data_IF_907427020412
#
_entry.id   IF_907427020412
#
_cell.length_a   1.000
_cell.length_b   1.000
_cell.length_c   1.000
_cell.angle_alpha   90.00
_cell.angle_beta   90.00
_cell.angle_gamma   90.00
#
_symmetry.space_group_name_H-M   'P 1'
#
loop_
_entity.id
_entity.type
_entity.pdbx_description
1 polymer ?
#
# COMPACT_ATOMS: atom_id res chain seq x y z
N UNK A 1 1.60 1.91 7.85
CA UNK A 1 2.16 2.56 6.98
C UNK A 1 1.66 1.92 5.47
N UNK A 2 1.38 2.50 5.22
CA UNK A 2 0.74 2.59 3.56
C UNK A 2 1.84 2.54 2.51
N UNK A 3 2.49 1.45 1.43
CA UNK A 3 3.46 1.22 0.56
C UNK A 3 3.06 1.55 -0.58
N UNK A 4 3.24 2.60 -1.53
CA UNK A 4 2.43 2.40 -3.05
C UNK A 4 4.06 2.09 -3.91
N UNK A 5 3.67 1.06 -4.58
CA UNK A 5 4.81 0.72 -5.40
C UNK A 5 4.40 0.72 -6.90
N UNK A 6 5.08 1.51 -7.64
CA UNK A 6 5.09 1.59 -9.39
C UNK A 6 6.01 0.41 -10.04
N UNK A 7 5.68 -0.55 -10.65
CA UNK A 7 6.69 -1.03 -11.41
C UNK A 7 6.22 -0.51 -12.77
N UNK A 8 6.70 0.41 -13.77
CA UNK A 8 6.62 0.36 -15.17
C UNK A 8 8.09 -0.04 -15.91
N UNK A 9 8.17 -0.94 -16.97
CA UNK A 9 8.62 -1.63 -17.93
C UNK A 9 8.65 -0.61 -19.60
N UNK A 10 8.96 0.31 -19.63
CA UNK A 10 9.17 0.27 -21.26
C UNK A 10 10.60 -0.22 -22.43
N UNK A 11 9.66 -0.84 -23.32
CA UNK A 11 10.63 -1.08 -24.54
C UNK A 11 10.74 -0.35 -25.78
N UNK A 12 11.50 0.01 -26.54
CA UNK A 12 11.94 0.15 -27.63
C UNK A 12 12.79 -1.05 -28.76
N UNK A 13 12.23 -0.62 -29.96
CA UNK A 13 13.07 -1.17 -31.30
C UNK A 13 13.59 -0.06 -31.61
N UNK A 14 15.05 0.54 -31.86
CA UNK A 14 15.30 1.29 -33.28
C UNK A 14 15.48 0.68 -34.07
N UNK A 15 14.18 0.86 -35.08
CA UNK A 15 14.92 0.73 -36.31
C UNK A 15 13.40 0.84 -37.14
N UNK A 16 13.13 0.97 -38.05
CA UNK A 16 12.10 0.98 -39.39
C UNK A 16 11.98 -0.48 -39.78
N UNK A 17 12.42 -1.50 -39.66
CA UNK A 17 13.05 -3.16 -39.75
C UNK A 17 12.48 -3.53 -38.71
N UNK A 18 11.61 -5.14 -39.23
CA UNK A 18 10.98 -5.58 -38.47
C UNK A 18 12.01 -6.55 -37.54
N UNK A 19 13.20 -6.29 -37.06
CA UNK A 19 13.95 -6.72 -36.30
C UNK A 19 14.21 -5.98 -35.09
N UNK A 20 13.89 -6.32 -33.76
CA UNK A 20 13.81 -5.39 -32.28
C UNK A 20 15.66 -5.69 -32.12
N UNK A 21 16.48 -4.84 -32.75
CA UNK A 21 18.08 -4.94 -32.04
C UNK A 21 19.03 -3.89 -32.11
N UNK A 22 19.60 -3.33 -31.19
CA UNK A 22 19.16 -4.01 -29.66
C UNK A 22 18.17 -3.33 -28.97
N UNK A 23 16.99 -3.97 -28.52
CA UNK A 23 15.68 -3.26 -27.81
C UNK A 23 16.39 -3.35 -26.30
N UNK A 24 16.30 -1.99 -26.19
CA UNK A 24 16.65 -1.25 -25.15
C UNK A 24 15.42 -1.26 -23.82
N UNK A 25 15.50 -1.40 -23.00
CA UNK A 25 14.40 -1.95 -21.97
C UNK A 25 15.36 -1.09 -20.43
N UNK A 26 13.88 -0.25 -20.41
CA UNK A 26 14.27 0.94 -18.98
C UNK A 26 13.25 0.34 -18.19
N UNK A 27 13.63 0.17 -17.12
CA UNK A 27 12.79 -0.22 -15.80
C UNK A 27 12.58 0.53 -15.02
N UNK A 28 11.88 1.84 -14.49
CA UNK A 28 11.79 2.41 -13.54
C UNK A 28 10.50 2.39 -12.47
N UNK A 29 11.57 1.23 -11.22
CA UNK A 29 11.35 1.13 -9.97
C UNK A 29 11.18 2.21 -9.07
N UNK A 30 10.19 2.69 -8.61
CA UNK A 30 9.87 3.48 -7.66
C UNK A 30 8.90 2.98 -6.34
N UNK A 31 9.41 3.66 -5.03
CA UNK A 31 8.59 3.44 -3.99
C UNK A 31 8.52 5.14 -3.12
N UNK A 32 6.96 4.82 -2.29
CA UNK A 32 7.13 5.92 -1.81
C UNK A 32 6.37 5.58 -0.73
N UNK A 33 6.76 5.71 1.11
CA UNK A 33 5.98 5.09 1.81
C UNK A 33 5.49 6.67 2.73
N UNK A 34 4.17 6.69 2.82
CA UNK A 34 3.25 7.44 3.71
C UNK A 34 2.85 7.09 4.78
N UNK A 35 3.26 7.70 6.09
CA UNK A 35 2.46 7.16 7.22
C UNK A 35 1.10 8.53 7.40
N UNK A 36 0.14 7.89 7.81
CA UNK A 36 -2.17 8.05 7.73
C UNK A 36 -1.79 8.14 9.37
N UNK A 37 -1.93 8.96 9.72
CA UNK A 37 -2.80 9.07 11.12
C UNK A 37 -4.34 9.12 10.83
N UNK A 38 -4.68 8.09 11.90
CA UNK A 38 -6.38 8.54 12.03
C UNK A 38 -6.54 8.08 13.63
N UNK A 39 -8.36 9.01 13.48
CA UNK A 39 -9.02 8.82 14.90
C UNK A 39 -10.03 8.18 14.37
N UNK A 40 -10.78 7.55 16.09
CA UNK A 40 -12.29 7.49 15.34
C UNK A 40 -12.37 5.95 16.20
N UNK A 41 -13.88 5.95 16.65
CA UNK A 41 -14.28 5.71 17.81
C UNK A 41 -14.59 3.83 17.50
N UNK A 42 -14.46 3.39 18.49
CA UNK A 42 -14.56 1.73 18.61
C UNK A 42 -15.90 1.14 19.56
N UNK A 43 -16.80 0.46 19.19
CA UNK A 43 -17.45 -0.49 20.09
C UNK A 43 -16.90 -1.69 19.80
N UNK A 44 -16.57 -2.48 21.20
CA UNK A 44 -16.89 -3.96 21.74
C UNK A 44 -17.80 -4.35 22.16
N UNK A 45 -18.46 -5.51 21.45
CA UNK A 45 -19.56 -6.29 22.36
C UNK A 45 -19.09 -7.53 22.81
N UNK A 46 -19.29 -8.03 23.65
CA UNK A 46 -18.82 -9.15 24.53
C UNK A 46 -20.20 -10.36 24.70
N UNK A 47 -20.27 -11.34 24.64
CA UNK A 47 -21.48 -12.17 24.52
C UNK A 47 -21.07 -13.34 25.72
N UNK A 48 -21.21 -13.59 26.51
CA UNK A 48 -20.90 -14.63 27.37
C UNK A 48 -21.77 -15.67 27.19
N UNK A 49 -21.14 -16.67 26.56
CA UNK A 49 -21.96 -18.01 26.05
C UNK A 49 -22.13 -19.10 27.14
N UNK A 50 -21.16 -19.21 28.03
CA UNK A 50 -22.06 -20.30 28.98
C UNK A 50 -20.31 -20.15 29.82
N UNK A 51 -20.43 -21.27 30.95
CA UNK A 51 -19.91 -21.42 31.62
C UNK A 51 -19.62 -23.16 31.90
N UNK A 52 -18.10 -23.54 31.62
CA UNK A 52 -18.10 -25.09 31.81
C UNK A 52 -17.36 -25.28 33.02
N UNK A 53 -17.73 -25.53 34.34
CA UNK A 53 -16.76 -25.76 35.61
C UNK A 53 -16.45 -24.49 35.91
N UNK A 54 -15.27 -24.56 35.88
CA UNK A 54 -14.16 -23.37 36.37
C UNK A 54 -13.66 -22.29 34.88
N UNK A 55 -14.60 -22.95 34.09
CA UNK A 55 -14.03 -21.97 32.65
C UNK A 55 -15.03 -21.19 32.22
N UNK A 56 -15.23 -20.08 31.98
CA UNK A 56 -16.18 -18.64 31.36
C UNK A 56 -15.72 -18.90 29.87
N UNK A 57 -16.36 -19.07 29.23
CA UNK A 57 -16.44 -18.60 27.42
C UNK A 57 -17.22 -17.58 26.91
N UNK A 58 -16.40 -16.50 26.77
CA UNK A 58 -17.25 -15.47 25.79
C UNK A 58 -16.77 -15.91 24.18
N UNK A 59 -17.91 -14.90 23.90
CA UNK A 59 -17.23 -14.48 22.51
C UNK A 59 -17.10 -12.77 22.56
N UNK A 60 -16.37 -12.48 21.85
CA UNK A 60 -16.18 -11.32 21.44
C UNK A 60 -16.17 -10.74 19.93
N UNK A 61 -17.24 -9.46 19.78
CA UNK A 61 -17.01 -9.04 18.50
C UNK A 61 -16.12 -7.72 18.58
N UNK A 62 -15.48 -6.96 17.65
CA UNK A 62 -15.15 -5.50 17.62
C UNK A 62 -15.28 -4.78 16.65
N UNK A 63 -15.76 -4.07 16.19
CA UNK A 63 -16.11 -2.93 15.29
C UNK A 63 -15.79 -1.60 15.57
N UNK A 64 -14.13 -1.20 14.83
CA UNK A 64 -13.71 0.27 14.82
C UNK A 64 -13.76 0.96 13.67
N UNK A 65 -14.39 2.37 13.94
CA UNK A 65 -14.12 3.34 12.59
C UNK A 65 -13.53 4.15 13.08
N UNK A 66 -12.54 4.27 11.65
CA UNK A 66 -11.23 5.17 11.92
C UNK A 66 -11.63 6.21 10.53
N UNK A 67 -11.65 7.54 11.33
CA UNK A 67 -11.17 8.83 9.83
C UNK A 67 -9.96 8.96 10.06
N UNK A 68 -9.25 9.37 8.59
CA UNK A 68 -7.83 9.64 8.21
C UNK A 68 -7.61 11.14 8.48
N UNK A 69 -7.22 12.18 9.31
CA UNK A 69 -7.05 12.89 9.25
C UNK A 69 -5.60 13.55 8.89
N UNK A 70 -6.25 14.41 7.87
CA UNK A 70 -5.20 15.44 7.04
C UNK A 70 -5.06 14.98 5.95
N UNK A 71 -3.93 15.12 4.96
CA UNK A 71 -3.14 14.77 3.87
C UNK A 71 -3.93 13.51 3.05
N UNK A 72 -4.39 12.97 2.07
CA UNK A 72 -5.22 11.83 2.46
C UNK A 72 -4.37 11.32 0.67
N UNK A 73 -3.57 12.17 -0.17
CA UNK A 73 -3.04 12.13 -1.37
C UNK A 73 -1.48 12.20 -1.39
N UNK A 74 -1.21 11.26 -1.97
CA UNK A 74 0.01 10.65 -2.30
C UNK A 74 0.25 10.46 -3.71
N UNK A 75 1.12 11.28 -4.27
CA UNK A 75 1.62 11.52 -5.17
C UNK A 75 3.44 11.28 -5.47
N UNK A 76 3.24 10.31 -6.59
CA UNK A 76 4.42 9.44 -6.76
C UNK A 76 4.75 10.13 -8.09
N UNK A 77 6.35 10.64 -8.62
CA UNK A 77 6.81 11.20 -9.41
C UNK A 77 8.07 11.04 -9.87
N UNK A 78 8.05 9.78 -10.70
CA UNK A 78 9.98 9.31 -11.23
C UNK A 78 10.41 9.83 -12.56
N UNK A 79 11.57 10.03 -12.76
CA UNK A 79 11.57 10.32 -13.69
C UNK A 79 13.05 9.32 -14.63
N UNK A 80 12.98 8.57 -15.21
CA UNK A 80 13.95 8.21 -16.04
C UNK A 80 15.02 9.09 -17.18
N UNK A 81 15.76 9.24 -17.39
CA UNK A 81 16.50 9.63 -18.19
C UNK A 81 17.10 8.27 -18.95
N UNK A 82 17.29 8.60 -20.68
CA UNK A 82 17.99 7.60 -21.21
C UNK A 82 19.06 8.08 -22.02
N UNK A 83 19.64 8.91 -20.98
CA UNK A 83 21.14 9.60 -20.79
C UNK A 83 22.20 8.55 -20.74
N UNK A 84 22.87 8.08 -21.75
CA UNK A 84 24.35 8.43 -21.28
C UNK A 84 25.16 8.32 -23.28
N UNK A 85 25.53 9.20 -23.86
CA UNK A 85 26.73 9.63 -24.04
C UNK A 85 27.83 8.68 -23.57
N UNK A 86 29.05 8.37 -24.52
CA UNK A 86 29.94 7.38 -23.78
C UNK A 86 30.92 8.43 -23.09
N UNK A 87 30.79 9.84 -22.95
CA UNK A 87 31.06 10.35 -21.96
C UNK A 87 30.20 11.28 -20.83
N UNK A 88 29.08 10.22 -20.69
CA UNK A 88 28.23 10.61 -19.08
C UNK A 88 27.56 11.78 -19.59
N UNK A 89 27.42 12.63 -20.42
CA UNK A 89 26.76 13.81 -20.68
C UNK A 89 24.88 13.62 -21.22
N UNK A 90 24.33 14.24 -21.20
CA UNK A 90 22.68 13.95 -21.71
C UNK A 90 22.65 14.46 -23.23
N UNK A 91 22.26 13.52 -23.62
CA UNK A 91 22.19 13.21 -25.23
C UNK A 91 20.67 14.09 -25.33
N UNK A 92 20.63 15.18 -26.30
CA UNK A 92 19.72 16.29 -26.54
C UNK A 92 18.75 15.77 -27.12
N UNK A 93 19.03 14.36 -28.06
CA UNK A 93 18.12 13.67 -29.02
C UNK A 93 16.34 13.13 -28.33
N UNK A 94 16.55 12.54 -27.32
CA UNK A 94 15.65 11.49 -26.39
C UNK A 94 15.00 12.45 -25.49
N UNK A 95 13.53 12.70 -24.94
CA UNK A 95 12.54 12.99 -24.05
C UNK A 95 13.56 11.95 -23.16
N UNK A 96 13.05 12.28 -21.94
CA UNK A 96 12.94 11.49 -20.18
C UNK A 96 11.62 10.91 -20.37
N UNK A 97 11.49 9.61 -19.72
CA UNK A 97 10.04 8.63 -19.66
C UNK A 97 9.73 8.96 -18.22
N UNK A 98 8.45 10.11 -18.02
CA UNK A 98 8.16 10.44 -17.07
C UNK A 98 7.17 9.77 -16.45
N UNK A 99 6.92 8.96 -14.91
CA UNK A 99 5.89 8.27 -14.80
C UNK A 99 5.60 9.30 -13.48
N UNK A 100 3.72 9.14 -13.70
CA UNK A 100 3.23 9.98 -12.46
C UNK A 100 1.96 9.24 -12.28
N UNK A 101 2.33 8.72 -10.84
CA UNK A 101 0.66 8.15 -10.50
C UNK A 101 0.34 8.35 -8.98
N UNK A 102 -1.15 9.08 -9.03
CA UNK A 102 -1.68 9.91 -8.08
C UNK A 102 -2.62 8.75 -7.20
N UNK A 103 -2.38 8.45 -6.49
CA UNK A 103 -2.92 7.65 -5.12
C UNK A 103 -4.11 8.74 -4.27
N UNK A 104 -4.85 8.30 -4.44
CA UNK A 104 -6.11 8.86 -2.74
C UNK A 104 -6.45 8.05 -1.96
N UNK A 105 -6.23 8.05 -1.03
CA UNK A 105 -7.11 7.02 0.25
C UNK A 105 -8.28 7.64 0.42
N UNK A 106 -8.80 6.64 0.61
CA UNK A 106 -10.64 6.72 1.22
C UNK A 106 -10.27 7.15 2.30
N UNK A 107 -11.07 8.05 2.80
CA UNK A 107 -11.08 8.92 4.38
C UNK A 107 -11.63 7.78 6.00
N UNK A 108 -11.97 6.89 5.31
CA UNK A 108 -13.04 5.78 6.42
C UNK A 108 -12.45 4.50 6.06
N UNK A 109 -12.16 4.19 7.16
CA UNK A 109 -11.32 2.24 7.05
C UNK A 109 -12.33 1.64 8.51
N UNK A 110 -12.72 0.79 8.22
CA UNK A 110 -13.60 -0.31 9.27
C UNK A 110 -12.41 -1.40 9.40
N UNK A 111 -12.54 -1.81 10.83
CA UNK A 111 -12.22 -2.72 11.05
C UNK A 111 -13.14 -3.84 11.98
N UNK A 112 -13.35 -5.11 11.15
CA UNK A 112 -13.76 -5.84 12.22
C UNK A 112 -13.04 -6.91 12.97
N UNK A 113 -13.74 -7.26 14.10
CA UNK A 113 -12.60 -8.39 14.47
C UNK A 113 -13.82 -9.37 15.00
N UNK A 114 -13.45 -10.21 15.37
CA UNK A 114 -14.21 -11.89 16.29
C UNK A 114 -13.46 -12.20 17.23
N UNK A 115 -13.58 -13.18 18.27
CA UNK A 115 -12.91 -14.25 18.47
C UNK A 115 -13.58 -14.48 19.89
N UNK A 116 -12.76 -15.48 20.26
CA UNK A 116 -12.93 -16.81 21.95
C UNK A 116 -12.19 -16.08 22.40
N UNK A 117 -12.76 -16.10 24.04
CA UNK A 117 -12.49 -15.44 25.59
C UNK A 117 -12.68 -16.95 26.17
N UNK A 118 -11.67 -17.52 26.53
CA UNK A 118 -11.36 -18.28 27.66
C UNK A 118 -11.09 -17.77 28.74
N UNK A 119 -11.83 -17.33 30.18
CA UNK A 119 -11.66 -17.09 31.49
C UNK A 119 -11.58 -17.78 32.48
N UNK A 120 -10.53 -18.56 33.34
CA UNK A 120 -10.14 -18.82 34.37
C UNK A 120 -11.13 -18.53 35.25
N UNK A 121 -12.30 -18.66 35.79
CA UNK A 121 -12.97 -18.32 37.20
C UNK A 121 -13.27 -19.56 37.75
N UNK A 122 -12.10 -19.81 38.96
CA UNK A 122 -12.65 -20.99 39.88
C UNK A 122 -14.03 -20.23 40.63
N UNK A 123 -15.20 -20.97 41.06
CA UNK A 123 -16.10 -20.62 42.43
C UNK A 123 -15.37 -21.03 43.55
N UNK A 124 -15.19 -20.54 44.72
CA UNK A 124 -14.86 -20.53 46.00
C UNK A 124 -16.04 -21.75 46.24
#
# INVERSE_FOLDING_TARGET
MDVSTGHLGGGESEGATTACAPCRTLFIKTQTEKGFHSIGPGIELEADVGRAGQFLVGFYGSFRAYYLVGDRKANLRSTGSWNRTDNGQPSATRADTTFVTRYEREPWHYRFGMGLRILWSPED
#
